data_IF_779773081234
#
_entry.id   IF_779773081234
#
_cell.length_a   1.000
_cell.length_b   1.000
_cell.length_c   1.000
_cell.angle_alpha   90.00
_cell.angle_beta   90.00
_cell.angle_gamma   90.00
#
_symmetry.space_group_name_H-M   'P 1'
#
loop_
_entity.id
_entity.type
_entity.pdbx_description
1 polymer ?
#
# COMPACT_ATOMS: atom_id res chain seq x y z
N UNK A 1 -7.45 -21.19 19.56
CA UNK A 1 -7.00 -20.22 18.12
C UNK A 1 -7.97 -19.88 17.39
N UNK A 2 -8.40 -18.95 17.62
CA UNK A 2 -9.45 -18.04 16.15
C UNK A 2 -8.85 -18.02 14.69
N UNK A 3 -9.10 -18.73 13.91
CA UNK A 3 -8.72 -18.31 12.76
C UNK A 3 -10.02 -17.49 12.31
N UNK A 4 -9.29 -16.50 11.43
CA UNK A 4 -10.25 -15.39 10.45
C UNK A 4 -11.15 -16.30 9.78
N UNK A 5 -12.70 -16.04 9.89
CA UNK A 5 -13.36 -16.96 8.98
C UNK A 5 -13.49 -16.23 7.34
N UNK A 6 -14.15 -17.42 6.66
CA UNK A 6 -14.18 -16.31 5.61
C UNK A 6 -15.04 -15.19 5.47
N UNK A 7 -16.11 -15.26 6.63
CA UNK A 7 -16.64 -14.28 6.39
C UNK A 7 -16.29 -13.16 7.26
N UNK A 8 -15.39 -13.27 7.75
CA UNK A 8 -14.27 -12.21 8.30
C UNK A 8 -13.46 -11.52 7.22
N UNK A 9 -12.99 -12.46 6.62
CA UNK A 9 -12.12 -11.94 5.69
C UNK A 9 -13.02 -11.19 4.53
N UNK A 10 -14.14 -11.70 4.15
CA UNK A 10 -14.79 -10.09 3.79
C UNK A 10 -15.93 -9.27 3.64
N UNK A 11 -15.76 -9.65 5.10
CA UNK A 11 -16.21 -7.86 5.85
C UNK A 11 -14.72 -7.43 5.77
N UNK A 12 -13.92 -7.46 5.82
CA UNK A 12 -12.48 -7.00 6.11
C UNK A 12 -12.32 -5.99 4.22
N UNK A 13 -12.68 -6.94 3.33
CA UNK A 13 -12.22 -7.26 2.11
C UNK A 13 -13.64 -5.76 1.91
N UNK A 14 -14.86 -6.03 1.84
CA UNK A 14 -16.12 -5.39 2.09
C UNK A 14 -15.90 -3.89 2.33
N UNK A 15 -15.09 -3.50 3.44
CA UNK A 15 -14.60 -2.12 3.86
C UNK A 15 -13.81 -1.80 3.51
N UNK A 16 -12.95 -2.11 2.26
CA UNK A 16 -11.80 -1.71 1.38
C UNK A 16 -12.89 -0.06 0.79
N UNK A 17 -11.55 0.85 1.37
CA UNK A 17 -11.54 1.89 0.74
C UNK A 17 -10.48 2.93 0.34
N UNK A 18 -9.89 2.32 -1.26
CA UNK A 18 -8.72 2.23 -1.87
C UNK A 18 -8.61 3.87 -2.09
N UNK A 19 -7.58 4.91 -1.65
CA UNK A 19 -7.71 6.11 -2.01
C UNK A 19 -6.52 6.80 -2.17
N UNK A 20 -6.26 6.85 -3.89
CA UNK A 20 -4.82 7.32 -4.14
C UNK A 20 -4.39 8.66 -3.02
N UNK A 21 -2.96 8.69 -3.08
CA UNK A 21 -2.82 9.67 -2.32
C UNK A 21 -1.56 10.08 -2.60
N UNK A 22 -1.28 10.35 -3.48
CA UNK A 22 0.18 11.00 -4.39
C UNK A 22 1.32 10.31 -4.52
N UNK A 23 2.13 10.77 -4.73
CA UNK A 23 3.12 10.07 -5.82
C UNK A 23 4.40 9.92 -4.35
N UNK A 24 5.45 9.18 -4.53
CA UNK A 24 6.33 9.10 -3.49
C UNK A 24 7.52 8.14 -4.58
N UNK A 25 8.52 8.94 -3.74
CA UNK A 25 10.00 7.97 -4.07
C UNK A 25 10.37 7.60 -3.33
N UNK A 26 11.39 6.48 -3.63
CA UNK A 26 11.71 5.19 -3.13
C UNK A 26 13.18 5.34 -3.44
N UNK A 27 14.28 5.74 -2.66
CA UNK A 27 15.17 6.23 -2.84
C UNK A 27 16.22 5.50 -1.97
N UNK A 28 17.64 5.30 -2.48
CA UNK A 28 18.75 4.69 -1.13
C UNK A 28 19.57 5.70 -1.18
N UNK A 29 19.78 5.73 0.16
CA UNK A 29 20.33 6.85 0.55
C UNK A 29 21.64 5.96 1.69
N UNK A 30 22.84 7.33 1.83
CA UNK A 30 24.06 6.28 2.89
C UNK A 30 23.35 7.20 4.07
N UNK A 31 22.80 8.15 4.33
CA UNK A 31 22.66 8.51 5.40
C UNK A 31 21.00 9.49 5.84
N UNK A 32 20.71 8.81 6.49
CA UNK A 32 19.62 9.70 7.13
C UNK A 32 19.05 11.06 6.85
N UNK A 33 18.08 11.37 5.86
CA UNK A 33 18.03 13.09 6.00
C UNK A 33 17.56 13.83 7.25
N UNK A 34 18.04 14.53 6.90
CA UNK A 34 17.84 15.73 7.93
C UNK A 34 17.09 16.77 7.80
N UNK A 35 15.32 17.09 8.46
CA UNK A 35 14.82 18.16 7.99
C UNK A 35 13.78 17.47 7.16
N UNK A 36 13.65 16.39 6.53
CA UNK A 36 12.61 16.21 5.65
C UNK A 36 11.72 15.02 6.30
N UNK A 37 10.80 15.58 5.62
CA UNK A 37 9.42 14.44 6.04
C UNK A 37 9.63 12.66 5.35
N UNK A 38 9.76 12.24 6.33
CA UNK A 38 9.90 10.90 6.03
C UNK A 38 8.87 9.86 6.05
N UNK A 39 8.47 9.02 4.84
CA UNK A 39 7.24 8.92 5.22
C UNK A 39 7.55 6.99 5.86
N UNK A 40 8.19 6.52 5.19
CA UNK A 40 8.97 5.82 5.71
C UNK A 40 10.60 5.21 5.30
N UNK A 41 11.40 4.38 6.00
CA UNK A 41 12.78 4.57 6.57
C UNK A 41 12.48 2.65 6.86
N UNK A 42 13.67 2.53 5.74
CA UNK A 42 14.12 1.17 5.84
C UNK A 42 15.63 0.77 6.17
N UNK A 43 15.81 0.02 7.07
CA UNK A 43 17.47 0.16 7.17
C UNK A 43 18.09 -1.03 6.27
N UNK A 44 18.49 -0.95 5.25
CA UNK A 44 19.45 -1.77 4.48
C UNK A 44 20.70 -2.03 5.09
N UNK A 45 21.46 -2.96 5.78
CA UNK A 45 22.82 -2.96 6.14
C UNK A 45 23.37 -1.79 6.07
N UNK A 46 24.07 -0.96 5.70
CA UNK A 46 25.05 0.05 5.83
C UNK A 46 24.29 1.35 5.64
N UNK A 47 23.34 0.94 4.95
CA UNK A 47 22.48 2.58 3.66
C UNK A 47 21.29 2.15 4.23
N UNK A 48 20.25 3.27 3.90
CA UNK A 48 18.69 3.24 4.28
C UNK A 48 17.91 3.38 3.13
N UNK A 49 16.67 2.74 3.00
CA UNK A 49 16.06 3.30 1.88
C UNK A 49 15.07 4.03 2.34
N UNK A 50 14.59 5.20 1.53
CA UNK A 50 13.75 6.64 2.27
C UNK A 50 12.44 6.41 1.18
N UNK A 51 11.38 6.87 1.84
CA UNK A 51 9.80 7.00 1.64
C UNK A 51 9.30 8.52 1.40
N UNK A 52 9.52 8.70 0.81
CA UNK A 52 9.31 10.31 0.83
C UNK A 52 8.49 10.88 -0.40
N UNK A 53 7.84 11.56 -0.52
CA UNK A 53 6.60 12.44 -1.00
C UNK A 53 7.47 13.09 -2.09
N UNK A 54 7.23 13.13 -3.36
CA UNK A 54 7.70 13.48 -4.80
C UNK A 54 8.31 14.97 -4.47
N UNK A 55 7.76 15.35 -4.21
CA UNK A 55 7.90 17.05 -3.89
C UNK A 55 8.84 17.16 -3.04
N UNK A 56 8.78 16.27 -1.81
CA UNK A 56 9.60 16.49 -0.87
C UNK A 56 11.04 15.61 -0.90
N UNK A 57 11.20 15.28 -2.02
CA UNK A 57 12.54 14.54 -2.80
C UNK A 57 12.79 15.63 -3.45
N UNK A 58 12.50 16.19 -3.97
CA UNK A 58 12.85 17.02 -5.59
C UNK A 58 13.51 18.40 -4.82
N UNK A 59 12.59 19.03 -2.99
CA UNK A 59 13.42 19.76 -2.95
C UNK A 59 14.49 19.56 -1.52
N UNK A 60 14.67 18.40 -1.29
CA UNK A 60 15.64 18.24 -0.49
C UNK A 60 16.82 17.85 -1.63
N UNK A 61 16.34 17.34 -2.80
CA UNK A 61 18.11 16.79 -3.58
C UNK A 61 17.78 15.29 -3.55
N UNK A 62 17.00 14.61 -2.74
CA UNK A 62 16.78 13.20 -3.14
C UNK A 62 16.44 12.41 -4.50
N UNK A 63 17.40 11.54 -4.85
CA UNK A 63 17.23 11.33 -5.69
C UNK A 63 15.71 10.09 -6.13
N UNK A 64 15.34 9.99 -7.18
CA UNK A 64 14.18 9.37 -7.15
C UNK A 64 14.26 7.98 -8.09
N UNK A 65 14.95 7.17 -7.26
CA UNK A 65 15.35 6.09 -7.74
C UNK A 65 14.02 5.33 -8.19
N UNK A 66 13.12 5.22 -7.48
CA UNK A 66 11.69 4.48 -7.95
C UNK A 66 10.75 5.32 -7.38
N UNK A 67 9.30 5.53 -8.33
CA UNK A 67 8.36 6.21 -8.35
C UNK A 67 7.40 5.58 -8.45
N UNK A 68 6.25 5.71 -7.37
CA UNK A 68 4.97 4.42 -7.54
C UNK A 68 4.10 5.74 -6.28
N UNK A 69 3.01 5.33 -6.74
CA UNK A 69 1.53 6.16 -6.15
C UNK A 69 1.25 5.36 -5.18
N UNK A 70 1.02 6.35 -4.07
CA UNK A 70 0.29 5.48 -3.25
C UNK A 70 -1.04 5.07 -3.24
N UNK A 71 -2.34 3.88 -2.37
CA UNK A 71 -2.86 3.67 -2.47
C UNK A 71 -3.07 3.17 -1.28
N UNK A 72 -3.98 4.52 -0.08
CA UNK A 72 -4.11 4.09 1.15
C UNK A 72 -5.29 3.01 1.26
N UNK A 73 -5.49 1.93 1.92
CA UNK A 73 -6.36 1.22 1.96
C UNK A 73 -7.54 1.18 3.25
N UNK A 74 -7.29 2.08 4.00
CA UNK A 74 -8.69 2.61 4.91
C UNK A 74 -7.88 1.27 6.39
N UNK A 75 -8.48 1.64 7.17
CA UNK A 75 -8.14 0.77 8.58
C UNK A 75 -8.19 -0.56 8.61
N UNK A 76 -7.27 -1.20 8.66
CA UNK A 76 -7.40 -2.83 8.65
C UNK A 76 -7.51 -3.10 9.94
N UNK A 77 -7.84 -4.45 10.92
CA UNK A 77 -7.57 -5.23 12.12
C UNK A 77 -6.28 -6.07 11.58
N UNK A 78 -5.74 -6.60 12.87
CA UNK A 78 -4.78 -7.42 12.49
C UNK A 78 -4.75 -8.79 12.21
N UNK A 79 -5.92 -9.24 12.40
CA UNK A 79 -7.08 -10.84 12.08
C UNK A 79 -6.86 -10.56 10.53
N UNK A 80 -7.74 -10.00 10.07
CA UNK A 80 -8.13 -9.76 8.45
C UNK A 80 -6.25 -9.24 7.74
N UNK A 81 -5.53 -8.60 8.39
CA UNK A 81 -4.50 -8.08 7.29
C UNK A 81 -3.42 -9.20 6.66
N UNK A 82 -3.47 -10.38 6.90
CA UNK A 82 -2.76 -11.19 6.26
C UNK A 82 -3.87 -11.92 5.04
N UNK A 83 -4.74 -11.76 5.03
CA UNK A 83 -5.50 -12.20 4.32
C UNK A 83 -5.96 -11.16 2.59
N UNK A 84 -6.12 -10.18 3.84
CA UNK A 84 -6.25 -8.55 2.62
C UNK A 84 -4.93 -8.52 1.77
N UNK A 85 -3.85 -9.01 2.28
CA UNK A 85 -2.42 -8.67 1.68
C UNK A 85 -2.44 -9.62 0.47
N UNK A 86 -2.67 -10.88 0.81
CA UNK A 86 -2.69 -11.93 0.05
C UNK A 86 -4.04 -12.21 -1.44
N UNK A 87 -4.95 -11.23 -0.67
CA UNK A 87 -5.96 -11.25 -2.05
C UNK A 87 -5.79 -9.88 -2.68
N UNK A 88 -5.36 -8.91 -2.14
CA UNK A 88 -5.06 -8.08 -3.08
C UNK A 88 -3.65 -8.10 -4.00
N UNK A 89 -2.97 -9.03 -3.11
CA UNK A 89 -1.76 -8.95 -4.33
C UNK A 89 -1.47 -9.89 -5.81
N UNK A 90 -3.02 -11.03 -5.28
CA UNK A 90 -3.49 -11.97 -6.21
C UNK A 90 -4.15 -11.59 -7.53
N UNK A 91 -4.60 -10.54 -7.04
CA UNK A 91 -5.74 -9.65 -8.24
C UNK A 91 -4.91 -8.59 -8.83
N UNK A 92 -3.75 -7.54 -8.18
CA UNK A 92 -3.10 -6.77 -8.85
C UNK A 92 -1.89 -7.94 -10.05
N UNK A 93 -1.35 -8.74 -9.25
CA UNK A 93 -0.21 -9.64 -9.96
C UNK A 93 -0.95 -10.31 -11.35
N UNK A 94 -2.58 -10.62 -11.41
CA UNK A 94 -3.12 -11.05 -12.19
C UNK A 94 -2.82 -10.17 -13.80
N UNK A 95 -2.79 -8.73 -13.23
CA UNK A 95 -2.73 -7.64 -14.21
C UNK A 95 -1.25 -7.06 -14.59
N UNK A 96 -0.42 -8.24 -13.93
CA UNK A 96 0.99 -7.41 -13.54
C UNK A 96 1.14 -6.38 -13.19
N UNK A 97 0.23 -5.95 -12.33
CA UNK A 97 0.72 -4.75 -11.47
C UNK A 97 1.74 -5.09 -10.24
N UNK A 98 2.66 -4.10 -10.18
CA UNK A 98 3.18 -4.52 -8.96
C UNK A 98 3.41 -4.08 -8.02
N UNK A 99 3.11 -4.81 -6.77
CA UNK A 99 2.07 -4.14 -5.31
C UNK A 99 3.54 -4.31 -4.63
N UNK A 100 3.43 -3.32 -3.56
CA UNK A 100 4.40 -2.94 -2.42
C UNK A 100 3.91 -2.67 -1.48
N UNK A 101 3.72 -3.46 -0.41
CA UNK A 101 2.69 -3.17 0.85
C UNK A 101 3.75 -2.43 1.95
N UNK A 102 3.20 -1.53 2.51
CA UNK A 102 3.53 -0.76 3.82
C UNK A 102 2.32 -0.94 4.91
N UNK A 103 2.79 -1.99 5.81
CA UNK A 103 1.89 -1.88 6.71
C UNK A 103 2.24 -1.15 8.37
N UNK A 104 0.86 0.16 8.29
CA UNK A 104 1.52 0.95 9.53
C UNK A 104 0.79 0.55 10.59
N UNK A 105 0.73 0.76 12.21
CA UNK A 105 -0.36 0.09 12.99
C UNK A 105 -1.83 0.71 12.61
N UNK A 106 -2.06 2.07 11.83
CA UNK A 106 -3.15 2.37 12.05
C UNK A 106 -3.86 2.19 10.14
N UNK A 107 -3.12 1.97 9.52
CA UNK A 107 -3.39 1.59 8.01
C UNK A 107 -2.29 0.94 7.10
N UNK A 108 -2.90 0.36 6.31
CA UNK A 108 -2.07 -0.61 5.50
C UNK A 108 -2.24 0.34 3.71
N UNK A 109 -1.04 0.54 3.52
CA UNK A 109 -0.64 1.47 2.52
C UNK A 109 0.01 0.56 1.36
N UNK A 110 -0.68 0.41 -0.09
CA UNK A 110 -0.47 -0.02 -0.93
C UNK A 110 0.52 1.50 -1.94
N UNK A 111 1.25 0.46 -2.71
CA UNK A 111 2.37 1.07 -3.40
C UNK A 111 2.62 0.57 -4.66
N UNK A 112 1.85 1.03 -6.41
CA UNK A 112 2.18 0.59 -7.39
C UNK A 112 2.79 2.00 -8.16
N UNK A 113 2.85 1.04 -9.46
CA UNK A 113 3.25 2.19 -11.12
C UNK A 113 2.30 3.01 -10.97
N UNK A 114 3.03 4.14 -11.08
CA UNK A 114 1.84 5.27 -11.57
C UNK A 114 0.88 5.44 -12.58
N UNK A 115 1.36 5.08 -13.08
CA UNK A 115 0.85 4.66 -14.80
C UNK A 115 -0.37 3.68 -14.13
N UNK A 116 -0.38 2.61 -13.46
CA UNK A 116 -1.35 1.97 -13.74
C UNK A 116 -1.70 1.97 -12.08
N UNK A 117 -1.93 3.12 -11.34
CA UNK A 117 -2.83 3.44 -9.98
C UNK A 117 -4.10 3.44 -10.40
N UNK A 118 -4.70 4.35 -11.39
CA UNK A 118 -6.01 4.16 -11.54
C UNK A 118 -7.02 3.32 -11.85
N UNK A 119 -6.35 1.90 -12.66
CA UNK A 119 -6.34 0.84 -12.98
C UNK A 119 -6.24 0.11 -11.52
N UNK A 120 -4.99 -0.21 -10.74
CA UNK A 120 -5.24 -0.32 -9.43
C UNK A 120 -6.16 -0.48 -8.34
N UNK A 121 -6.69 0.94 -8.41
CA UNK A 121 -7.84 1.89 -7.39
C UNK A 121 -9.07 0.93 -8.04
N UNK A 122 -9.17 1.03 -9.24
CA UNK A 122 -10.90 0.66 -9.83
C UNK A 122 -10.51 -1.08 -9.49
N UNK A 123 -9.83 -2.19 -9.63
CA UNK A 123 -9.66 -3.49 -9.62
C UNK A 123 -10.24 -3.66 -7.96
N UNK A 124 -9.49 -2.49 -6.42
CA UNK A 124 -10.13 -2.87 -5.43
C UNK A 124 -11.22 -2.15 -5.31
N UNK A 125 -11.99 -1.18 -5.69
CA UNK A 125 -12.79 -0.93 -5.56
C UNK A 125 -14.31 -1.99 -5.91
N UNK A 126 -13.70 -2.91 -6.93
CA UNK A 126 -14.74 -4.01 -7.19
C UNK A 126 -14.23 -5.41 -6.34
N UNK A 127 -13.57 -5.60 -5.93
CA UNK A 127 -13.13 -6.34 -5.36
C UNK A 127 -14.09 -6.16 -3.53
N UNK A 128 -13.66 -4.71 -3.36
CA UNK A 128 -14.69 -4.74 -1.99
C UNK A 128 -16.34 -4.75 -2.25
N UNK A 129 -16.82 -4.18 -3.58
CA UNK A 129 -18.39 -4.30 -3.95
C UNK A 129 -18.67 -5.75 -3.73
N UNK A 130 -17.95 -6.32 -4.53
CA UNK A 130 -18.08 -7.77 -4.93
C UNK A 130 -18.01 -8.66 -3.40
N UNK A 131 -17.02 -8.54 -2.38
CA UNK A 131 -17.00 -8.75 -1.65
C UNK A 131 -18.19 -8.30 -0.62
N UNK A 132 -18.95 -7.33 -0.45
CA UNK A 132 -20.45 -6.87 0.08
C UNK A 132 -21.13 -8.04 -0.46
N UNK A 133 -21.44 -8.66 -1.42
CA UNK A 133 -22.33 -9.59 -2.57
C UNK A 133 -21.95 -10.81 -1.12
N UNK A 134 -20.66 -11.65 -0.95
CA UNK A 134 -20.82 -12.67 -0.09
C UNK A 134 -21.20 -12.05 1.52
N UNK A 135 -21.13 -10.82 1.98
CA UNK A 135 -21.83 -10.95 2.86
C UNK A 135 -23.29 -11.65 3.39
N UNK A 136 -23.78 -12.36 4.44
CA UNK A 136 -24.85 -12.15 5.26
C UNK A 136 -26.05 -11.47 4.63
N UNK A 137 -26.86 -12.02 4.71
CA UNK A 137 -28.05 -10.59 4.92
C UNK A 137 -28.44 -10.14 6.11
#
# INVERSE_FOLDING_TARGET
MTHASSTDLDRVLASLDPTPSGTYVFSLVDEIPKNVDIFALIRDEDSYTVVVEEDTAREAGINPDELYTRIDLGSSTELAAIGITASIAQILAARSITANFIASRRHDHLFVQPDRAQEATALLEDLGRRAKGWLPA
#
